data_IF_283114267428
#
_entry.id   IF_283114267428
#
_cell.length_a   1.000
_cell.length_b   1.000
_cell.length_c   1.000
_cell.angle_alpha   90.00
_cell.angle_beta   90.00
_cell.angle_gamma   90.00
#
_symmetry.space_group_name_H-M   'P 1'
#
loop_
_entity.id
_entity.type
_entity.pdbx_description
1 polymer ?
#
# COMPACT_ATOMS: atom_id res chain seq x y z
N UNK A 1 -14.62 10.25 3.45
CA UNK A 1 -13.83 9.84 2.66
C UNK A 1 -13.60 10.61 1.75
N UNK A 2 -12.06 11.25 2.04
CA UNK A 2 -11.27 11.79 0.82
C UNK A 2 -11.24 11.58 -0.58
N UNK A 3 -11.57 12.10 -1.90
CA UNK A 3 -11.28 11.68 -3.04
C UNK A 3 -10.02 11.33 -3.43
N UNK A 4 -9.96 11.09 -4.37
CA UNK A 4 -8.55 10.23 -4.96
C UNK A 4 -7.27 11.28 -5.49
N UNK A 5 -8.43 12.51 -5.84
CA UNK A 5 -7.49 13.31 -6.10
C UNK A 5 -6.98 14.52 -4.56
N UNK A 6 -7.59 14.36 -3.69
CA UNK A 6 -7.59 14.86 -2.47
C UNK A 6 -6.27 13.95 -1.61
N UNK A 7 -6.42 12.61 -1.96
CA UNK A 7 -5.59 11.66 -1.10
C UNK A 7 -3.87 12.02 -2.27
N UNK A 8 -3.79 12.44 -3.39
CA UNK A 8 -2.71 12.01 -4.00
C UNK A 8 -1.92 13.47 -3.88
N UNK A 9 -3.42 14.64 -3.25
CA UNK A 9 -2.00 15.97 -3.20
C UNK A 9 -1.77 16.05 -1.80
N UNK A 10 -2.32 15.02 -0.95
CA UNK A 10 -1.69 14.81 0.50
C UNK A 10 -0.40 14.68 0.36
N UNK A 11 -0.60 13.41 -0.17
CA UNK A 11 0.41 12.43 -0.05
C UNK A 11 2.11 13.09 -1.02
N UNK A 12 1.59 13.98 -1.91
CA UNK A 12 2.84 14.94 -2.81
C UNK A 12 3.30 16.31 -1.43
N UNK A 13 1.90 16.40 -0.94
CA UNK A 13 2.57 17.85 0.25
C UNK A 13 3.36 16.99 1.18
N UNK A 14 3.30 15.70 1.97
CA UNK A 14 3.92 14.75 2.60
C UNK A 14 5.18 14.66 2.17
N UNK A 15 5.50 14.57 0.81
CA UNK A 15 7.28 14.66 -0.11
C UNK A 15 7.54 16.19 -0.09
N UNK A 16 6.77 17.21 -0.52
CA UNK A 16 6.98 18.11 -0.74
C UNK A 16 7.56 19.42 0.82
N UNK A 17 7.23 18.36 1.84
CA UNK A 17 7.19 19.60 3.06
C UNK A 17 8.82 19.20 4.01
N UNK A 18 9.27 20.00 4.45
CA UNK A 18 10.46 19.87 5.41
C UNK A 18 10.72 18.96 5.94
N UNK A 19 11.48 17.90 5.85
CA UNK A 19 11.98 16.58 7.06
C UNK A 19 11.33 15.63 6.34
N UNK A 20 11.55 14.17 7.31
CA UNK A 20 11.07 13.19 6.72
C UNK A 20 9.80 12.96 7.65
N UNK A 21 9.46 11.82 6.47
CA UNK A 21 8.23 11.13 6.97
C UNK A 21 8.01 9.42 7.13
N UNK A 22 7.53 8.58 8.01
CA UNK A 22 7.22 7.30 7.95
C UNK A 22 6.11 6.73 7.38
N UNK A 23 6.74 5.95 6.41
CA UNK A 23 5.58 4.97 5.32
C UNK A 23 5.59 3.36 5.81
N UNK A 24 4.64 3.61 7.02
CA UNK A 24 4.67 1.70 6.83
C UNK A 24 4.13 1.17 6.13
N UNK A 25 4.14 -0.36 6.03
CA UNK A 25 3.85 -1.18 4.67
C UNK A 25 2.70 -2.12 5.20
N UNK A 26 0.95 -2.24 5.34
CA UNK A 26 0.36 -3.32 5.96
C UNK A 26 0.42 -3.73 4.15
N UNK A 27 0.13 -5.43 5.18
CA UNK A 27 -0.22 -6.64 4.10
C UNK A 27 -1.66 -7.32 3.62
N UNK A 28 -2.45 -6.33 4.63
CA UNK A 28 -3.93 -6.80 4.75
C UNK A 28 -5.11 -5.28 5.12
N UNK A 29 -6.57 -5.37 5.07
CA UNK A 29 -6.81 -4.37 5.64
C UNK A 29 -6.58 -4.36 7.31
N UNK A 30 -6.36 -5.12 7.92
CA UNK A 30 -6.50 -5.08 9.53
C UNK A 30 -5.08 -4.08 10.13
N UNK A 31 -4.10 -4.58 9.38
CA UNK A 31 -2.52 -4.15 9.53
C UNK A 31 -2.99 -2.53 9.42
N UNK A 32 -3.70 -1.87 7.66
CA UNK A 32 -4.08 -0.90 7.49
C UNK A 32 -4.81 0.03 8.76
N UNK A 33 -5.57 -0.55 8.94
CA UNK A 33 -6.46 0.09 10.54
C UNK A 33 -5.80 0.26 11.60
N UNK A 34 -5.00 -0.72 11.64
CA UNK A 34 -3.74 -0.08 13.24
C UNK A 34 -3.26 0.60 12.82
N UNK A 35 -2.47 0.76 11.82
CA UNK A 35 -1.37 1.44 11.21
C UNK A 35 -2.36 3.21 11.31
N UNK A 36 -3.21 3.03 10.60
CA UNK A 36 -3.61 4.08 10.13
C UNK A 36 -4.37 4.92 11.61
N UNK A 37 -4.60 4.10 12.97
CA UNK A 37 -5.16 4.40 14.20
C UNK A 37 -3.65 5.07 15.11
N UNK A 38 -2.80 4.71 15.01
CA UNK A 38 -1.19 4.73 15.22
C UNK A 38 -0.88 6.05 14.92
N UNK A 39 -1.58 6.69 13.67
CA UNK A 39 -1.74 8.29 13.22
C UNK A 39 -0.29 8.41 12.24
N UNK A 40 -0.43 7.47 11.92
CA UNK A 40 0.35 7.41 10.25
C UNK A 40 -0.13 8.26 9.32
N UNK A 41 0.20 9.18 8.47
CA UNK A 41 0.14 9.58 7.53
C UNK A 41 -0.41 9.37 6.12
N UNK A 42 0.08 8.73 5.94
CA UNK A 42 0.15 7.47 4.70
C UNK A 42 0.88 6.09 4.92
N UNK A 43 0.15 5.84 3.96
CA UNK A 43 0.76 3.54 3.53
C UNK A 43 1.10 3.34 2.30
N UNK A 44 2.24 2.13 2.43
CA UNK A 44 2.36 1.59 1.42
C UNK A 44 1.97 0.10 1.35
N UNK A 45 1.38 -0.40 0.24
CA UNK A 45 1.49 -1.86 0.22
C UNK A 45 2.66 -2.18 -0.22
N UNK A 46 2.63 -3.56 0.41
CA UNK A 46 3.95 -4.59 0.27
C UNK A 46 3.59 -5.59 -0.36
N UNK A 47 4.36 -6.32 -1.61
CA UNK A 47 4.45 -7.83 -2.07
C UNK A 47 5.01 -8.71 -1.39
N UNK A 48 6.26 -8.51 -1.09
CA UNK A 48 6.65 -9.33 0.52
C UNK A 48 5.82 -9.80 1.83
N UNK A 49 5.27 -8.83 2.07
CA UNK A 49 4.18 -9.10 3.06
C UNK A 49 3.25 -9.65 2.62
N UNK A 50 2.70 -9.19 1.97
CA UNK A 50 1.30 -9.62 0.69
C UNK A 50 1.77 -11.20 0.99
N UNK A 51 2.56 -11.41 -0.05
CA UNK A 51 2.92 -12.94 -0.66
C UNK A 51 3.42 -14.16 0.60
N UNK A 52 4.35 -13.20 1.64
CA UNK A 52 4.19 -14.34 2.92
C UNK A 52 2.76 -14.21 3.60
N UNK A 53 1.88 -13.62 3.19
CA UNK A 53 0.67 -13.83 4.59
C UNK A 53 0.24 -14.74 3.80
N UNK A 54 -0.16 -14.82 3.09
CA UNK A 54 -0.44 -15.88 1.86
C UNK A 54 -0.29 -17.20 1.48
N UNK A 55 1.39 -17.32 2.12
CA UNK A 55 1.57 -18.62 2.18
C UNK A 55 2.47 -18.59 0.67
N UNK A 56 2.97 -17.30 0.07
CA UNK A 56 3.76 -17.96 -1.38
C UNK A 56 5.10 -16.49 -0.60
N UNK A 57 5.90 -17.53 -1.62
CA UNK A 57 7.84 -16.59 -1.67
C UNK A 57 7.28 -15.81 -2.84
N UNK A 58 8.10 -14.39 -1.88
CA UNK A 58 8.40 -13.00 -2.95
C UNK A 58 9.28 -13.12 -4.16
N UNK A 59 8.90 -13.80 -4.96
CA UNK A 59 9.54 -13.79 -6.33
C UNK A 59 8.74 -13.34 -7.80
N UNK A 60 9.15 -13.05 -9.05
CA UNK A 60 8.47 -12.89 -9.96
C UNK A 60 7.70 -14.20 -10.00
N UNK A 61 6.26 -13.57 -10.66
CA UNK A 61 5.33 -14.71 -11.42
C UNK A 61 4.60 -15.36 -10.33
N UNK A 62 4.86 -15.16 -9.05
CA UNK A 62 4.17 -16.15 -7.51
C UNK A 62 3.23 -15.26 -7.02
N UNK A 63 3.19 -14.03 -7.58
CA UNK A 63 1.44 -13.16 -7.26
C UNK A 63 1.08 -13.17 -8.58
N UNK A 64 -0.25 -13.42 -8.55
CA UNK A 64 -1.04 -12.75 -9.67
C UNK A 64 -0.96 -11.19 -10.08
N UNK A 65 -1.06 -10.75 -10.88
CA UNK A 65 -1.99 -8.92 -11.05
C UNK A 65 -3.42 -9.16 -9.99
N UNK A 66 -4.40 -9.82 -10.02
CA UNK A 66 -5.07 -9.78 -9.93
C UNK A 66 -5.56 -9.78 -8.29
N UNK A 67 -4.34 -10.77 -7.59
CA UNK A 67 -4.67 -10.79 -6.40
C UNK A 67 -3.66 -9.51 -5.50
N UNK A 68 -2.50 -9.13 -6.49
CA UNK A 68 -2.23 -7.59 -5.78
C UNK A 68 -3.01 -6.69 -5.70
N UNK A 69 -3.81 -6.39 -7.07
CA UNK A 69 -4.70 -5.39 -6.79
C UNK A 69 -5.96 -5.69 -5.85
N UNK A 70 -6.11 -6.95 -5.52
CA UNK A 70 -7.54 -7.09 -4.76
C UNK A 70 -6.84 -6.82 -3.39
N UNK A 71 -5.87 -7.15 -2.94
CA UNK A 71 -5.05 -7.08 -1.58
C UNK A 71 -4.87 -5.20 -1.71
N UNK A 72 -4.65 -4.91 -2.45
CA UNK A 72 -4.45 -3.17 -2.54
C UNK A 72 -5.65 -2.60 -1.83
N UNK A 73 -6.34 -3.30 -2.96
CA UNK A 73 -8.26 -3.02 -3.00
C UNK A 73 -8.44 -2.73 -1.59
N UNK A 74 -8.54 -3.89 -0.52
CA UNK A 74 -8.94 -4.22 0.50
C UNK A 74 -8.07 -3.14 1.75
N UNK A 75 -6.60 -3.10 0.98
CA UNK A 75 -6.13 -2.19 2.19
C UNK A 75 -6.73 -0.50 2.16
N UNK A 76 -6.44 -0.36 0.78
CA UNK A 76 -7.49 1.00 0.11
C UNK A 76 -8.91 1.51 0.66
N UNK A 77 -9.52 0.31 0.31
CA UNK A 77 -10.79 0.30 1.55
C UNK A 77 -10.73 0.54 3.27
N UNK A 78 -9.90 -0.06 3.38
CA UNK A 78 -9.52 -0.01 4.73
C UNK A 78 -9.25 1.30 5.58
N UNK A 79 -8.86 2.68 5.12
CA UNK A 79 -8.16 3.76 5.40
C UNK A 79 -8.55 5.05 4.61
N UNK A 80 -8.63 5.93 5.01
CA UNK A 80 -8.65 7.65 4.53
C UNK A 80 -6.99 7.91 3.91
N UNK A 81 -6.21 7.17 4.37
CA UNK A 81 -5.32 8.09 4.06
C UNK A 81 -4.69 7.47 2.49
N UNK A 82 -3.88 8.08 2.19
CA UNK A 82 -3.09 7.78 0.55
C UNK A 82 -2.15 6.24 1.46
N UNK A 83 -2.66 5.73 -0.10
CA UNK A 83 -1.73 4.49 -0.31
C UNK A 83 -0.73 4.48 -1.31
N UNK A 84 0.33 4.76 -1.15
CA UNK A 84 1.24 3.79 -2.84
C UNK A 84 1.27 2.32 -2.59
N UNK A 85 0.91 2.22 -4.07
CA UNK A 85 1.25 0.88 -4.30
C UNK A 85 2.68 -0.09 -4.56
N UNK A 86 3.01 -0.89 -4.21
CA UNK A 86 4.23 -1.72 -4.58
C UNK A 86 3.33 -2.31 -5.60
N UNK A 87 4.06 -2.69 -6.79
CA UNK A 87 3.48 -3.38 -8.37
C UNK A 87 4.61 -4.55 -8.65
N UNK A 88 5.58 -4.01 -7.53
CA UNK A 88 6.70 -5.51 -8.74
C UNK A 88 7.13 -4.80 -9.68
N UNK A 89 7.46 -5.85 -10.83
CA UNK A 89 7.71 -4.92 -12.13
C UNK A 89 6.74 -5.02 -13.31
N UNK A 90 5.25 -4.37 -12.36
CA UNK A 90 4.16 -4.12 -12.88
C UNK A 90 3.58 -5.51 -13.72
N UNK A 91 4.30 -6.49 -13.16
CA UNK A 91 3.46 -7.90 -13.89
C UNK A 91 4.07 -8.19 -15.46
N UNK A 92 5.11 -7.33 -15.88
CA UNK A 92 5.50 -7.66 -16.78
C UNK A 92 6.52 -8.78 -17.24
N UNK A 93 6.39 -9.27 -18.71
CA UNK A 93 7.11 -10.90 -19.07
C UNK A 93 8.60 -9.99 -19.28
N UNK A 94 10.04 -10.49 -18.53
CA UNK A 94 11.02 -10.52 -19.17
C UNK A 94 11.82 -11.29 -19.85
#
# INVERSE_FOLDING_TARGET
MLTREQKVETFRALHERPGAFVIPNPWDAGSARILTALGFEALATTSAGYAFSVGRVDLPDTLTRDGALANAREIVEATDLPVSADLLNMFGRT
#
